data_IF_170028771354
#
_entry.id   IF_170028771354
#
_cell.length_a   1.000
_cell.length_b   1.000
_cell.length_c   1.000
_cell.angle_alpha   90.00
_cell.angle_beta   90.00
_cell.angle_gamma   90.00
#
_symmetry.space_group_name_H-M   'P 1'
#
loop_
_entity.id
_entity.type
_entity.pdbx_description
1 polymer ?
#
# COMPACT_ATOMS: atom_id res chain seq x y z
N UNK A 1 0.40 -0.52 -18.40
CA UNK A 1 1.92 -0.81 -17.78
C UNK A 1 1.10 -1.12 -16.56
N UNK A 2 2.12 -2.48 -16.18
CA UNK A 2 1.86 -3.54 -14.88
C UNK A 2 2.86 -1.90 -13.86
N UNK A 3 2.10 -1.68 -12.49
CA UNK A 3 2.86 -0.80 -11.69
C UNK A 3 3.61 -2.04 -10.98
N UNK A 4 4.85 -1.57 -10.79
CA UNK A 4 5.64 -2.52 -9.84
C UNK A 4 5.85 -1.93 -8.21
N UNK A 5 4.91 -2.24 -7.53
CA UNK A 5 4.42 -1.53 -6.01
C UNK A 5 5.62 -2.28 -4.95
N UNK A 6 6.30 -1.03 -4.44
CA UNK A 6 7.05 -2.35 -2.98
C UNK A 6 6.36 -2.01 -1.85
N UNK A 7 6.05 -2.92 -1.13
CA UNK A 7 5.12 -3.38 -0.54
C UNK A 7 6.51 -3.07 0.56
N UNK A 8 5.81 -2.04 1.44
CA UNK A 8 6.20 -1.61 2.41
C UNK A 8 8.00 -0.92 2.61
N UNK A 9 8.37 -0.81 0.99
CA UNK A 9 9.39 -0.78 0.53
C UNK A 9 10.60 -1.98 -0.19
N UNK A 10 11.48 -2.02 -0.39
CA UNK A 10 12.29 -3.32 -0.14
C UNK A 10 12.51 -4.39 0.78
N UNK A 11 11.23 -4.59 1.51
CA UNK A 11 11.05 -5.37 2.50
C UNK A 11 11.61 -6.48 2.74
N UNK A 12 12.12 -7.41 1.85
CA UNK A 12 12.48 -8.38 1.73
C UNK A 12 14.50 -8.14 2.41
N UNK A 13 14.90 -6.82 1.53
CA UNK A 13 16.40 -6.63 1.78
C UNK A 13 16.65 -5.08 3.06
N UNK A 14 15.54 -4.26 3.43
CA UNK A 14 16.14 -3.56 4.09
C UNK A 14 14.50 -3.42 5.31
N UNK A 15 14.72 -2.49 6.67
CA UNK A 15 13.83 -2.81 7.34
C UNK A 15 11.84 -2.37 7.04
N UNK A 16 10.97 -2.86 7.00
CA UNK A 16 10.05 -2.55 5.93
C UNK A 16 9.63 -1.07 6.82
N UNK A 17 8.76 -0.24 5.79
CA UNK A 17 8.10 1.11 6.19
C UNK A 17 9.46 2.10 6.98
N UNK A 18 10.41 2.02 6.28
CA UNK A 18 11.46 2.78 6.47
C UNK A 18 11.98 3.24 5.34
N UNK A 19 12.58 4.72 4.98
CA UNK A 19 13.50 5.67 4.38
C UNK A 19 14.09 4.78 3.05
N UNK A 20 14.67 3.90 4.25
CA UNK A 20 16.17 3.07 3.44
C UNK A 20 15.48 1.96 2.71
N UNK A 21 14.30 1.87 3.07
CA UNK A 21 13.67 0.56 2.39
C UNK A 21 13.41 1.13 1.12
N UNK A 22 12.60 2.25 0.89
CA UNK A 22 11.96 3.23 -0.03
C UNK A 22 13.07 3.46 -0.99
N UNK A 23 13.90 4.04 -0.54
CA UNK A 23 14.90 4.38 -1.83
C UNK A 23 15.52 3.23 -2.69
N UNK A 24 15.77 2.24 -1.49
CA UNK A 24 16.45 0.58 -2.29
C UNK A 24 15.39 0.18 -3.35
N UNK A 25 13.66 0.57 -2.77
CA UNK A 25 12.89 -0.12 -3.81
C UNK A 25 12.82 1.09 -4.74
N UNK A 26 12.90 2.32 -4.92
CA UNK A 26 13.15 3.18 -5.92
C UNK A 26 14.60 2.85 -6.59
N UNK A 27 15.82 2.65 -6.29
CA UNK A 27 16.51 2.29 -6.74
C UNK A 27 16.30 0.23 -7.62
N UNK A 28 15.86 -0.28 -7.23
CA UNK A 28 15.67 -1.47 -7.99
C UNK A 28 14.07 -1.35 -9.32
N UNK A 29 13.50 -0.29 -9.11
CA UNK A 29 13.10 0.19 -10.45
C UNK A 29 11.18 -0.21 -10.10
N UNK A 30 11.10 -0.04 -8.71
CA UNK A 30 9.58 0.61 -8.42
C UNK A 30 8.83 1.68 -8.82
N UNK A 31 8.14 1.46 -9.06
CA UNK A 31 7.22 3.02 -9.37
C UNK A 31 5.97 2.87 -8.29
N UNK A 32 5.80 2.70 -7.48
CA UNK A 32 4.87 2.89 -6.04
C UNK A 32 5.77 2.46 -5.14
N UNK A 33 5.69 3.15 -4.08
CA UNK A 33 5.76 2.56 -2.47
C UNK A 33 4.57 2.57 -1.68
N UNK A 34 4.22 0.91 -1.61
CA UNK A 34 3.41 0.89 -0.50
C UNK A 34 3.67 0.89 0.74
N UNK A 35 2.65 1.58 1.97
CA UNK A 35 2.66 1.95 3.11
C UNK A 35 1.76 2.19 3.91
N UNK A 36 1.93 1.82 4.92
CA UNK A 36 1.31 1.39 5.62
C UNK A 36 1.13 2.94 6.84
N UNK A 37 -0.11 3.07 7.55
CA UNK A 37 -0.12 4.50 8.23
C UNK A 37 -0.69 4.44 9.55
N UNK A 38 -0.45 5.02 10.00
CA UNK A 38 -1.23 4.76 12.20
C UNK A 38 -0.67 6.33 11.87
N UNK A 39 -1.46 6.56 13.42
CA UNK A 39 -1.34 8.27 13.73
C UNK A 39 -0.77 7.72 15.19
N UNK A 40 0.03 8.99 15.90
CA UNK A 40 0.84 9.05 17.00
C UNK A 40 -0.08 9.88 17.55
N UNK A 41 -0.15 9.81 19.44
CA UNK A 41 -1.09 10.59 19.80
C UNK A 41 -1.58 11.83 19.14
N UNK A 42 -0.32 13.30 19.44
CA UNK A 42 -0.25 14.14 18.68
C UNK A 42 -1.20 14.28 17.36
N UNK A 43 -1.18 13.08 16.37
CA UNK A 43 -2.37 13.28 15.28
C UNK A 43 -1.39 13.53 14.00
N UNK A 44 -0.02 12.69 14.22
CA UNK A 44 0.69 13.37 13.23
C UNK A 44 0.50 11.61 12.20
N UNK A 45 0.80 11.57 10.78
CA UNK A 45 0.78 9.79 10.41
C UNK A 45 2.05 9.56 9.82
N UNK A 46 2.12 8.59 10.30
CA UNK A 46 3.25 7.66 10.73
C UNK A 46 3.41 6.63 10.20
N UNK A 47 4.53 6.22 9.27
CA UNK A 47 4.88 5.22 8.34
C UNK A 47 4.78 3.92 9.72
N UNK A 48 3.93 2.71 9.43
CA UNK A 48 4.55 1.50 10.33
C UNK A 48 3.21 0.85 10.46
N UNK A 49 3.18 -0.53 10.02
CA UNK A 49 2.13 -1.90 9.87
C UNK A 49 1.23 -1.49 11.32
N UNK A 50 1.80 -2.50 12.20
CA UNK A 50 1.32 -2.90 13.66
C UNK A 50 1.05 -1.65 14.47
N UNK A 51 0.14 -1.44 14.89
CA UNK A 51 -0.33 -0.62 16.26
C UNK A 51 0.54 -0.92 17.25
N UNK A 52 0.99 -2.10 17.11
CA UNK A 52 1.84 -2.11 18.80
C UNK A 52 3.58 -2.06 18.01
N UNK A 53 4.18 -1.54 18.71
CA UNK A 53 6.02 -1.18 18.22
C UNK A 53 6.94 -2.35 18.34
N UNK A 54 6.81 -3.51 19.23
CA UNK A 54 7.33 -4.41 19.61
C UNK A 54 7.71 -5.06 18.62
N UNK A 55 7.36 -5.02 17.29
CA UNK A 55 7.26 -6.35 16.04
C UNK A 55 8.75 -5.59 14.98
N UNK A 56 8.49 -4.56 15.26
CA UNK A 56 9.65 -3.60 14.03
C UNK A 56 10.50 -2.22 14.81
N UNK A 57 9.95 -2.20 15.90
CA UNK A 57 10.96 -1.44 16.61
C UNK A 57 11.67 -1.81 18.08
N UNK A 58 12.54 -0.96 18.40
CA UNK A 58 13.33 -1.12 19.98
C UNK A 58 12.19 -0.88 20.83
N UNK A 59 10.72 -0.45 20.39
CA UNK A 59 10.02 0.28 21.55
C UNK A 59 8.98 -0.40 22.17
N UNK A 60 8.03 -0.30 22.75
CA UNK A 60 6.86 -1.19 23.20
C UNK A 60 5.96 -0.11 23.59
N UNK A 61 4.69 -0.65 23.50
CA UNK A 61 3.22 -0.13 23.79
C UNK A 61 2.57 0.28 22.09
N UNK A 62 1.85 1.13 22.25
CA UNK A 62 1.02 1.35 21.05
C UNK A 62 1.08 2.45 20.42
N UNK A 63 1.60 2.51 19.18
CA UNK A 63 1.56 3.93 18.54
C UNK A 63 0.78 5.34 18.67
N UNK A 64 -0.18 4.59 19.11
CA UNK A 64 -1.57 5.79 19.36
C UNK A 64 -0.92 6.73 20.88
N UNK A 65 -0.31 5.85 21.36
CA UNK A 65 -0.10 6.53 23.10
C UNK A 65 1.56 7.47 22.92
N UNK A 66 1.93 7.14 21.91
CA UNK A 66 3.51 8.07 22.45
C UNK A 66 3.03 9.50 20.94
N UNK A 67 3.61 10.37 21.44
CA UNK A 67 4.13 11.61 20.76
C UNK A 67 4.79 11.42 19.36
N UNK A 68 4.56 11.84 18.51
CA UNK A 68 5.82 11.56 17.41
C UNK A 68 6.80 12.05 17.26
N UNK A 69 7.42 12.68 18.71
CA UNK A 69 9.10 13.20 19.71
C UNK A 69 9.37 12.07 19.84
N UNK A 70 8.52 11.35 20.69
CA UNK A 70 8.96 9.65 21.39
C UNK A 70 9.02 8.70 20.12
N UNK A 71 8.67 8.89 19.37
CA UNK A 71 8.09 7.63 18.47
C UNK A 71 9.91 7.71 17.25
N UNK A 72 9.95 8.95 17.07
CA UNK A 72 11.26 9.29 16.24
C UNK A 72 12.30 8.91 17.38
N UNK A 73 12.49 8.37 18.67
CA UNK A 73 13.46 8.38 19.28
C UNK A 73 13.73 6.40 19.12
N UNK A 74 12.70 5.91 18.49
CA UNK A 74 12.44 4.54 18.19
C UNK A 74 13.66 3.98 16.86
N UNK A 75 14.67 2.83 17.16
CA UNK A 75 15.44 2.18 15.93
C UNK A 75 14.20 1.28 15.24
N UNK A 76 13.77 1.82 14.12
CA UNK A 76 13.25 0.52 13.44
C UNK A 76 13.46 0.09 12.94
N UNK A 77 15.01 -0.89 12.84
CA UNK A 77 15.83 -1.33 12.63
C UNK A 77 16.78 -0.63 11.57
N UNK A 78 18.47 -1.52 12.23
CA UNK A 78 19.72 -0.71 11.22
C UNK A 78 19.62 1.07 11.56
N UNK A 79 19.16 1.47 12.82
CA UNK A 79 19.11 2.63 12.81
C UNK A 79 18.28 3.82 11.87
N UNK A 80 17.02 3.09 11.46
CA UNK A 80 16.11 3.35 10.51
C UNK A 80 14.98 4.23 11.58
N UNK A 81 14.70 5.69 11.93
CA UNK A 81 13.42 6.04 12.45
C UNK A 81 12.18 5.46 11.74
N UNK A 82 11.26 5.44 12.84
CA UNK A 82 9.84 5.45 11.97
C UNK A 82 9.53 6.56 11.15
N UNK A 83 9.06 6.63 10.11
CA UNK A 83 9.29 7.92 9.03
C UNK A 83 7.67 8.35 9.34
N UNK A 84 7.57 9.77 8.99
CA UNK A 84 6.10 10.27 8.78
C UNK A 84 5.85 10.29 7.34
N UNK A 85 4.58 10.42 7.29
CA UNK A 85 4.11 10.26 6.03
C UNK A 85 4.55 11.76 5.10
N UNK A 86 4.75 12.93 5.74
CA UNK A 86 5.74 13.93 4.47
C UNK A 86 6.89 13.44 4.59
N UNK A 87 7.72 12.69 5.22
CA UNK A 87 9.20 12.14 5.06
C UNK A 87 9.08 11.58 3.96
N UNK A 88 8.00 10.57 3.75
CA UNK A 88 7.72 9.29 3.04
C UNK A 88 7.54 10.34 1.68
N UNK A 89 7.03 11.33 1.26
CA UNK A 89 6.45 12.22 0.37
C UNK A 89 7.34 12.81 -0.43
N UNK A 90 8.25 12.94 0.23
CA UNK A 90 9.24 13.69 -0.19
C UNK A 90 10.26 12.78 -0.61
N UNK A 91 10.85 11.70 0.16
CA UNK A 91 11.55 10.47 -0.23
C UNK A 91 11.12 10.08 -2.27
N UNK A 92 9.75 9.82 -1.82
CA UNK A 92 9.13 8.90 -3.15
C UNK A 92 9.21 10.53 -4.63
N UNK A 93 8.99 11.95 -3.83
CA UNK A 93 8.52 12.90 -5.10
C UNK A 93 9.38 12.67 -6.33
N UNK A 94 8.56 12.96 -7.54
CA UNK A 94 9.57 12.40 -8.84
C UNK A 94 10.22 11.67 -9.29
N UNK A 95 10.16 10.40 -8.37
CA UNK A 95 10.76 8.94 -8.78
C UNK A 95 9.38 8.17 -8.79
N UNK A 96 8.37 8.46 -8.13
CA UNK A 96 7.48 7.26 -7.87
C UNK A 96 6.12 7.66 -7.26
N UNK A 97 5.15 7.02 -6.99
CA UNK A 97 3.89 7.35 -6.03
C UNK A 97 4.14 6.90 -5.15
N UNK A 98 2.69 7.08 -4.33
CA UNK A 98 2.14 6.16 -2.87
C UNK A 98 1.07 5.26 -3.13
N UNK A 99 1.25 4.07 -2.35
CA UNK A 99 0.40 3.51 -2.03
C UNK A 99 -0.05 3.21 -0.43
N UNK A 100 -1.18 4.31 -0.09
CA UNK A 100 -1.38 4.31 1.02
C UNK A 100 -2.33 3.53 1.86
N UNK A 101 -1.85 2.32 2.73
CA UNK A 101 -2.75 1.77 3.20
C UNK A 101 -2.91 2.59 4.55
N UNK A 102 -4.71 3.22 4.63
CA UNK A 102 -4.93 3.67 6.10
C UNK A 102 -5.41 2.41 7.11
N UNK A 103 -4.85 2.24 8.38
CA UNK A 103 -5.04 1.44 9.57
C UNK A 103 -5.70 1.80 10.70
N UNK A 104 -5.28 3.33 10.64
CA UNK A 104 -6.58 3.61 11.39
C UNK A 104 -7.63 4.77 11.24
N UNK A 105 -8.55 4.39 12.37
CA UNK A 105 -10.23 4.97 11.99
C UNK A 105 -9.96 6.46 11.89
N UNK A 106 -9.16 6.98 12.49
CA UNK A 106 -8.84 8.66 12.25
C UNK A 106 -8.06 9.06 11.59
N UNK A 107 -7.26 8.07 10.67
CA UNK A 107 -5.86 8.83 9.93
C UNK A 107 -6.58 9.54 8.78
N UNK A 108 -7.87 9.27 8.14
CA UNK A 108 -8.17 9.88 6.94
C UNK A 108 -7.86 11.16 6.62
N UNK A 109 -8.56 12.22 7.64
CA UNK A 109 -8.39 13.53 7.67
C UNK A 109 -6.88 14.11 7.63
N UNK A 110 -6.10 13.65 8.40
CA UNK A 110 -4.54 13.59 8.27
C UNK A 110 -3.94 13.71 7.33
N UNK A 111 -4.39 12.43 7.03
CA UNK A 111 -3.59 12.15 5.33
C UNK A 111 -3.76 12.40 4.45
N UNK A 112 -5.04 12.97 4.11
CA UNK A 112 -5.47 13.97 3.01
C UNK A 112 -5.17 15.40 2.71
N UNK A 113 -5.35 16.03 4.60
CA UNK A 113 -4.44 17.48 4.47
C UNK A 113 -3.06 16.99 4.15
N UNK A 114 -1.93 15.88 4.33
CA UNK A 114 -0.68 16.04 4.23
C UNK A 114 -0.74 16.08 2.42
N UNK A 115 -1.30 15.17 1.77
CA UNK A 115 -0.87 15.08 0.21
C UNK A 115 -1.77 16.17 -0.07
N UNK A 116 -3.04 16.99 0.13
CA UNK A 116 -3.28 18.18 -0.22
C UNK A 116 -1.92 19.35 0.26
N UNK A 117 -1.81 20.05 0.94
CA UNK A 117 -0.57 20.35 1.96
C UNK A 117 1.25 20.15 1.09
N UNK A 118 1.16 19.03 0.80
CA UNK A 118 2.44 18.80 -0.02
C UNK A 118 2.34 18.38 -1.90
N UNK A 119 1.18 18.78 -2.12
CA UNK A 119 0.93 18.98 -3.71
C UNK A 119 0.91 17.63 -3.92
N UNK A 120 0.56 16.13 -3.29
CA UNK A 120 1.05 14.95 -3.81
C UNK A 120 -0.16 13.52 -4.03
N UNK A 121 -1.46 14.61 -4.15
CA UNK A 121 -2.69 13.97 -4.14
C UNK A 121 -2.69 13.16 -5.83
N UNK A 122 -2.37 13.62 -6.96
CA UNK A 122 -2.76 13.12 -8.30
C UNK A 122 -1.48 12.15 -8.02
N UNK A 123 -0.25 11.71 -7.21
CA UNK A 123 0.58 10.76 -7.08
C UNK A 123 0.59 9.68 -6.20
N UNK A 124 -0.70 9.70 -5.17
CA UNK A 124 -1.37 8.31 -4.62
C UNK A 124 -2.62 7.86 -4.76
N UNK A 125 -2.28 6.54 -4.23
CA UNK A 125 -3.90 5.93 -4.11
C UNK A 125 -3.97 5.33 -2.28
N UNK A 126 -4.63 5.92 -2.02
CA UNK A 126 -5.10 5.81 -0.28
C UNK A 126 -6.25 4.23 -0.71
N UNK A 127 -6.05 3.85 0.75
CA UNK A 127 -6.47 2.31 0.51
C UNK A 127 -6.80 1.79 1.82
N UNK A 128 -8.01 0.97 2.32
CA UNK A 128 -8.32 0.23 3.03
C UNK A 128 -8.96 -0.92 2.65
N UNK A 129 -8.78 -1.75 4.08
CA UNK A 129 -9.85 -2.91 4.33
C UNK A 129 -11.20 -2.60 4.88
N UNK A 130 -10.99 -1.42 5.55
CA UNK A 130 -12.12 -0.86 5.97
C UNK A 130 -12.78 -0.08 5.30
N UNK A 131 -13.92 -0.44 4.04
CA UNK A 131 -14.52 0.52 2.74
C UNK A 131 -14.56 2.02 2.75
N UNK A 132 -15.21 2.47 4.35
CA UNK A 132 -15.71 3.58 4.84
C UNK A 132 -14.32 4.53 5.07
N UNK A 133 -13.30 4.27 5.19
CA UNK A 133 -11.88 5.04 5.11
C UNK A 133 -11.79 5.72 3.70
N UNK A 134 -11.44 5.09 2.51
CA UNK A 134 -11.43 5.11 0.93
C UNK A 134 -12.47 5.75 0.58
N UNK A 135 -13.85 5.65 0.75
CA UNK A 135 -15.19 6.39 0.31
C UNK A 135 -14.99 7.74 1.38
N UNK A 136 -14.40 7.82 2.59
CA UNK A 136 -13.96 9.47 3.39
C UNK A 136 -13.36 10.23 2.49
N UNK A 137 -12.60 9.39 2.18
CA UNK A 137 -10.83 10.19 1.59
C UNK A 137 -11.18 10.51 0.24
N UNK A 138 -12.19 9.86 -0.65
CA UNK A 138 -13.12 10.03 -1.98
C UNK A 138 -13.80 11.50 -1.60
N UNK A 139 -14.52 11.56 -0.65
CA UNK A 139 -15.40 12.42 -0.61
C UNK A 139 -14.74 14.14 -0.26
N UNK A 140 -13.68 13.76 0.92
CA UNK A 140 -12.65 14.83 1.07
C UNK A 140 -11.65 15.87 -0.28
N UNK A 141 -11.26 14.25 -0.97
CA UNK A 141 -10.56 14.54 -2.11
C UNK A 141 -11.12 14.43 -3.57
N UNK A 142 -12.34 14.54 -4.02
CA UNK A 142 -12.84 13.72 -5.04
C UNK A 142 -12.02 13.46 -6.38
N UNK A 143 -10.86 13.83 -6.49
CA UNK A 143 -9.81 13.62 -7.60
C UNK A 143 -8.94 12.40 -6.99
N UNK A 144 -8.81 12.15 -6.07
CA UNK A 144 -7.72 11.19 -5.42
C UNK A 144 -8.64 9.87 -5.80
N UNK A 145 -7.25 8.71 -6.33
CA UNK A 145 -7.80 7.93 -6.53
C UNK A 145 -7.55 6.43 -5.15
N UNK A 146 -8.69 5.67 -5.21
CA UNK A 146 -9.17 5.07 -4.04
C UNK A 146 -8.94 3.66 -4.15
N UNK A 147 -8.43 2.89 -3.26
CA UNK A 147 -8.60 1.53 -3.77
C UNK A 147 -9.48 0.38 -2.50
N UNK A 148 -9.62 -0.34 -2.59
CA UNK A 148 -10.86 -1.09 -1.42
C UNK A 148 -9.81 -2.35 -1.47
N UNK A 149 -9.25 -2.66 -0.45
CA UNK A 149 -8.28 -4.23 0.46
C UNK A 149 -9.49 -5.05 0.48
N UNK A 150 -9.58 -6.33 -0.38
CA UNK A 150 -10.29 -7.51 -0.30
C UNK A 150 -9.86 -8.43 0.64
N UNK A 151 -10.22 -9.09 1.39
CA UNK A 151 -9.37 -10.22 2.49
C UNK A 151 -9.61 -10.84 1.96
N UNK A 152 -9.38 -12.13 1.90
CA UNK A 152 -9.19 -13.92 1.68
C UNK A 152 -10.37 -14.66 1.85
N UNK A 153 -11.20 -13.81 3.01
CA UNK A 153 -12.33 -15.02 3.47
C UNK A 153 -13.61 -14.12 2.62
N UNK A 154 -13.76 -12.90 2.02
CA UNK A 154 -14.70 -12.23 0.97
C UNK A 154 -14.43 -12.28 0.12
N UNK A 155 -14.42 -13.65 -0.90
CA UNK A 155 -14.04 -14.19 -2.04
C UNK A 155 -15.19 -13.76 -2.90
N UNK A 156 -16.48 -13.37 -1.98
CA UNK A 156 -17.88 -13.51 -3.04
C UNK A 156 -17.66 -11.84 -3.36
N UNK A 157 -18.56 -12.30 -4.98
CA UNK A 157 -18.58 -10.90 -5.66
C UNK A 157 -19.57 -9.28 -5.03
N UNK A 158 -19.62 -10.20 -3.96
CA UNK A 158 -20.29 -8.37 -2.76
C UNK A 158 -19.42 -7.78 -2.55
N UNK A 159 -17.42 -7.54 -2.56
CA UNK A 159 -16.82 -6.59 -2.73
C UNK A 159 -16.54 -5.81 -3.94
N UNK A 160 -16.88 -6.13 -4.61
CA UNK A 160 -17.06 -5.75 -6.28
C UNK A 160 -18.58 -4.73 -6.46
N UNK A 161 -19.34 -5.10 -5.50
CA UNK A 161 -20.10 -4.15 -5.33
C UNK A 161 -20.31 -2.72 -4.34
N UNK A 162 -19.39 -3.60 -3.35
CA UNK A 162 -18.88 -2.56 -2.29
C UNK A 162 -18.15 -1.37 -3.03
N UNK A 163 -16.35 -1.82 -3.36
CA UNK A 163 -16.24 -0.56 -4.45
C UNK A 163 -16.91 0.07 -5.23
N UNK A 164 -17.75 -0.23 -6.00
CA UNK A 164 -18.55 0.70 -6.24
C UNK A 164 -19.26 1.98 -5.72
N UNK A 165 -20.02 1.02 -4.33
CA UNK A 165 -20.61 1.37 -3.97
C UNK A 165 -19.81 3.14 -3.23
N UNK A 166 -18.67 2.76 -2.72
CA UNK A 166 -18.21 3.51 -2.19
C UNK A 166 -17.01 4.37 -3.56
N UNK A 167 -17.53 4.31 -4.52
CA UNK A 167 -16.67 4.82 -5.83
C UNK A 167 -15.06 4.62 -5.96
N UNK A 168 -14.70 3.92 -5.24
CA UNK A 168 -13.00 2.98 -5.60
C UNK A 168 -13.15 3.08 -6.49
N UNK A 169 -11.34 3.16 -7.27
CA UNK A 169 -11.10 3.26 -8.38
C UNK A 169 -10.38 2.03 -8.64
N UNK A 170 -9.70 1.38 -7.32
CA UNK A 170 -9.33 -0.16 -7.87
C UNK A 170 -10.11 -0.60 -6.66
N UNK A 171 -9.72 -2.44 -6.89
CA UNK A 171 -9.60 -3.47 -5.89
C UNK A 171 -8.46 -4.10 -5.98
N UNK A 172 -8.41 -4.63 -4.54
CA UNK A 172 -6.83 -4.98 -4.37
C UNK A 172 -7.06 -6.32 -3.72
N UNK A 173 -7.36 -7.40 -3.81
CA UNK A 173 -7.21 -8.72 -3.44
C UNK A 173 -6.11 -9.21 -2.78
N UNK A 174 -5.97 -9.41 -1.02
CA UNK A 174 -4.73 -10.01 -0.71
C UNK A 174 -5.09 -11.46 -0.48
N UNK A 175 -4.91 -12.32 -1.59
CA UNK A 175 -5.18 -13.87 -1.59
C UNK A 175 -3.88 -14.37 -1.56
N UNK A 176 -2.77 -13.76 -1.40
CA UNK A 176 -1.57 -14.65 -1.90
C UNK A 176 -1.36 -16.17 -0.86
N UNK A 177 -1.82 -15.90 0.42
CA UNK A 177 -2.17 -16.85 1.09
C UNK A 177 -2.92 -17.67 0.60
N UNK A 178 -3.84 -17.80 0.24
CA UNK A 178 -5.08 -18.67 -0.51
C UNK A 178 -5.07 -19.57 -1.07
N UNK A 179 -3.82 -19.65 -1.89
CA UNK A 179 -3.74 -20.95 -2.61
C UNK A 179 -1.85 -20.79 -3.35
N UNK A 180 -1.46 -22.21 -3.36
CA UNK A 180 0.14 -22.29 -3.22
C UNK A 180 0.21 -21.59 -5.13
N UNK A 181 -0.24 -21.48 -5.97
CA UNK A 181 -0.60 -20.37 -6.78
C UNK A 181 -1.55 -19.69 -7.00
N UNK A 182 -1.43 -18.11 -6.65
CA UNK A 182 -2.42 -16.99 -6.69
C UNK A 182 -3.22 -16.59 -7.64
N UNK A 183 -2.04 -16.45 -8.76
CA UNK A 183 -2.63 -16.41 -10.40
C UNK A 183 -3.66 -17.15 -10.72
N UNK A 184 -4.36 -18.31 -10.42
CA UNK A 184 -5.06 -19.38 -10.50
C UNK A 184 -6.57 -18.76 -9.61
N UNK A 185 -6.70 -17.90 -8.46
CA UNK A 185 -7.64 -17.00 -7.93
C UNK A 185 -8.00 -15.78 -8.86
N UNK A 186 -7.51 -15.23 -9.76
CA UNK A 186 -7.83 -14.33 -10.40
C UNK A 186 -8.07 -14.82 -12.21
N UNK A 187 -8.79 -15.87 -12.50
CA UNK A 187 -9.07 -16.15 -13.83
C UNK A 187 -9.61 -15.14 -14.66
N UNK A 188 -9.20 -15.08 -15.91
CA UNK A 188 -10.33 -13.84 -16.95
C UNK A 188 -11.38 -13.49 -17.25
N UNK A 189 -12.09 -14.11 -16.33
CA UNK A 189 -13.46 -14.77 -16.13
C UNK A 189 -13.91 -13.37 -14.99
N UNK A 190 -13.09 -13.22 -14.00
CA UNK A 190 -13.15 -12.52 -12.86
C UNK A 190 -12.07 -11.18 -12.97
N UNK A 191 -11.19 -11.33 -13.68
CA UNK A 191 -10.95 -9.73 -14.32
C UNK A 191 -11.93 -9.27 -15.12
N UNK A 192 -11.72 -9.96 -16.09
CA UNK A 192 -13.50 -9.21 -16.90
C UNK A 192 -14.71 -8.69 -16.50
N UNK A 193 -15.15 -9.35 -15.30
CA UNK A 193 -15.81 -9.03 -14.60
C UNK A 193 -16.02 -7.54 -13.59
N UNK A 194 -14.70 -7.27 -13.15
CA UNK A 194 -14.05 -6.52 -12.57
C UNK A 194 -13.70 -4.91 -13.50
N UNK A 195 -13.46 -5.58 -14.68
CA UNK A 195 -13.12 -4.14 -15.63
C UNK A 195 -14.45 -3.96 -16.66
N UNK A 196 -15.25 -5.01 -16.33
CA UNK A 196 -16.40 -4.14 -17.54
C UNK A 196 -17.57 -3.18 -16.11
N UNK A 197 -16.84 -3.30 -15.01
CA UNK A 197 -17.32 -2.26 -14.47
C UNK A 197 -16.65 -1.12 -13.80
N UNK A 198 -15.32 -0.85 -14.69
CA UNK A 198 -14.88 0.56 -14.82
C UNK A 198 -13.69 0.81 -13.17
N UNK A 199 -13.81 -0.67 -12.69
CA UNK A 199 -13.00 -0.72 -11.80
C UNK A 199 -10.99 -1.29 -12.28
N UNK A 200 -10.20 -0.93 -12.02
CA UNK A 200 -8.61 -1.24 -11.50
C UNK A 200 -8.65 -2.81 -10.54
N UNK A 201 -7.40 -3.32 -11.08
CA UNK A 201 -7.31 -4.07 -10.42
C UNK A 201 -5.47 -4.51 -9.86
N UNK A 202 -5.36 -4.33 -8.47
CA UNK A 202 -3.78 -4.64 -8.29
C UNK A 202 -4.03 -5.89 -7.55
N UNK A 203 -2.84 -6.55 -7.05
CA UNK A 203 -2.62 -8.13 -6.54
C UNK A 203 -1.65 -7.59 -5.39
N UNK A 204 -1.86 -8.54 -4.21
CA UNK A 204 -0.80 -8.60 -3.17
C UNK A 204 -0.42 -9.53 -2.67
N UNK A 205 0.53 -9.89 -2.19
CA UNK A 205 1.73 -9.79 -2.98
C UNK A 205 2.33 -10.93 -2.65
N UNK A 206 3.27 -11.15 -4.01
CA UNK A 206 4.50 -12.19 -4.24
C UNK A 206 5.70 -11.79 -4.45
N UNK A 207 6.99 -13.01 -3.84
CA UNK A 207 8.18 -12.34 -4.14
C UNK A 207 8.64 -13.74 -4.95
N UNK A 208 8.08 -15.14 -5.02
CA UNK A 208 8.43 -16.12 -6.12
C UNK A 208 8.25 -15.34 -7.65
N UNK A 209 9.47 -16.02 -8.03
CA UNK A 209 9.14 -15.28 -9.34
C UNK A 209 8.61 -16.57 -10.20
N UNK A 210 8.51 -17.42 -10.03
CA UNK A 210 7.76 -18.37 -11.08
C UNK A 210 5.99 -17.71 -10.81
N UNK A 211 5.73 -17.91 -10.12
CA UNK A 211 4.23 -17.28 -9.71
C UNK A 211 4.28 -15.81 -10.34
N UNK A 212 5.25 -14.67 -9.86
CA UNK A 212 5.40 -13.24 -10.53
C UNK A 212 5.12 -13.75 -12.03
N UNK A 213 6.29 -14.39 -12.46
CA UNK A 213 5.95 -14.52 -14.15
C UNK A 213 4.64 -14.95 -14.86
N UNK A 214 3.64 -15.40 -14.37
CA UNK A 214 2.31 -15.95 -14.29
C UNK A 214 1.42 -14.88 -14.20
N UNK A 215 1.76 -13.82 -12.64
CA UNK A 215 1.24 -12.22 -12.70
C UNK A 215 1.05 -11.84 -13.83
N UNK A 216 1.99 -11.64 -14.51
CA UNK A 216 2.66 -10.69 -15.08
C UNK A 216 1.72 -10.60 -16.70
N UNK A 217 1.38 -11.73 -16.97
CA UNK A 217 0.16 -11.98 -17.67
C UNK A 217 -0.99 -11.85 -17.68
N UNK A 218 -1.41 -11.68 -16.53
CA UNK A 218 -2.72 -11.18 -16.22
C UNK A 218 -2.84 -9.27 -16.68
N UNK A 219 -3.88 -9.03 -17.04
CA UNK A 219 -4.78 -7.99 -16.86
C UNK A 219 -4.63 -6.96 -15.75
N UNK A 220 -3.47 -6.68 -15.59
CA UNK A 220 -3.81 -6.14 -13.53
C UNK A 220 -3.08 -4.72 -13.89
N UNK A 221 -3.41 -4.01 -13.22
CA UNK A 221 -2.86 -2.75 -13.03
C UNK A 221 -1.88 -2.26 -12.42
N UNK A 222 -1.41 -3.17 -11.22
CA UNK A 222 -0.43 -3.65 -10.12
C UNK A 222 0.16 -4.69 -9.85
N UNK A 223 0.99 -5.34 -9.02
CA UNK A 223 1.52 -6.15 -8.25
C UNK A 223 2.33 -5.76 -7.28
N UNK A 224 1.96 -5.83 -5.71
CA UNK A 224 2.57 -5.51 -4.66
C UNK A 224 3.76 -6.42 -4.48
N UNK A 225 4.96 -6.72 -4.44
CA UNK A 225 5.92 -7.26 -3.73
C UNK A 225 7.08 -6.61 -2.97
N UNK A 226 7.38 -7.40 -2.22
CA UNK A 226 8.81 -7.29 -1.47
C UNK A 226 9.97 -7.53 -2.15
N UNK A 227 10.15 -7.71 -3.37
CA UNK A 227 11.31 -8.08 -3.96
C UNK A 227 11.07 -7.57 -5.27
N UNK A 228 11.12 -5.60 -5.17
CA UNK A 228 10.92 -5.18 -6.53
C UNK A 228 11.95 -5.11 -7.47
N UNK A 229 13.25 -5.50 -7.26
CA UNK A 229 14.19 -6.14 -8.26
C UNK A 229 13.75 -7.25 -9.32
N UNK A 230 13.05 -8.33 -8.87
CA UNK A 230 12.77 -9.36 -9.60
C UNK A 230 11.45 -9.10 -10.26
N UNK A 231 10.95 -8.38 -9.54
CA UNK A 231 9.49 -7.82 -10.34
C UNK A 231 9.60 -7.01 -11.62
N UNK A 232 10.97 -6.12 -11.54
CA UNK A 232 11.14 -5.25 -12.49
C UNK A 232 11.63 -5.65 -13.61
N UNK A 233 12.69 -6.72 -12.96
CA UNK A 233 13.43 -8.08 -14.07
C UNK A 233 12.44 -8.28 -15.17
N UNK A 234 11.65 -8.96 -14.70
CA UNK A 234 10.46 -9.58 -15.09
C UNK A 234 9.69 -8.70 -16.10
N UNK A 235 9.18 -7.60 -15.84
CA UNK A 235 8.07 -6.52 -16.60
C UNK A 235 9.46 -5.87 -18.14
N UNK A 236 10.54 -6.07 -17.87
CA UNK A 236 11.34 -5.53 -18.72
C UNK A 236 11.89 -6.78 -19.68
N UNK A 237 11.24 -8.06 -19.84
CA UNK A 237 11.31 -8.91 -20.51
C UNK A 237 9.77 -8.77 -21.81
#
# INVERSE_FOLDING_TARGET
MIQNIAHRGASAYEPENTLRSFELALAMGATMIEVDIHLSADGHPVVIHDPELSRTTDGQGRVSDLMLSDLRRLDAGKNEQIPTLTETIECVRGRGQLYIELKDLFSTEPVIHTLQSTDFVDHAIVASFLPWLPQKAKFLEPHLRTSMLVRMEDRSNEYISWALSIEADYVHPAWEQAAAFPHVLVPPDFIASIRNRGLGIILWHEERQEELNEMVKLDVDGICTNTPDVLAAILKT
#
